data_IF_981469329031
#
_entry.id   IF_981469329031
#
_cell.length_a   1.000
_cell.length_b   1.000
_cell.length_c   1.000
_cell.angle_alpha   90.00
_cell.angle_beta   90.00
_cell.angle_gamma   90.00
#
_symmetry.space_group_name_H-M   'P 1'
#
loop_
_entity.id
_entity.type
_entity.pdbx_description
1 polymer ?
#
# COMPACT_ATOMS: atom_id res chain seq x y z
N UNK A 1 -0.70 -20.28 -14.79
CA UNK A 1 -1.47 -19.74 -13.50
C UNK A 1 -1.39 -18.19 -13.78
N UNK A 2 -2.08 -17.48 -14.47
CA UNK A 2 -2.09 -15.95 -13.75
C UNK A 2 -1.97 -15.10 -12.67
N UNK A 3 -0.94 -15.11 -11.67
CA UNK A 3 -0.66 -14.04 -10.59
C UNK A 3 -1.22 -12.59 -11.01
N UNK A 4 -2.86 -12.95 -10.45
CA UNK A 4 -3.55 -11.49 -10.18
C UNK A 4 -2.62 -10.64 -9.53
N UNK A 5 -2.22 -9.31 -9.87
CA UNK A 5 -2.22 -8.43 -9.20
C UNK A 5 -3.64 -8.29 -8.41
N UNK A 6 -3.40 -7.39 -6.91
CA UNK A 6 -4.37 -7.00 -6.25
C UNK A 6 -4.70 -5.58 -6.47
N UNK A 7 -5.99 -5.76 -5.63
CA UNK A 7 -6.60 -4.26 -6.11
C UNK A 7 -6.59 -3.56 -5.12
N UNK A 8 -6.72 -4.14 -4.00
CA UNK A 8 -6.71 -3.50 -2.71
C UNK A 8 -5.86 -3.30 -2.18
N UNK A 9 -5.66 -2.53 -0.91
CA UNK A 9 -4.26 -2.53 -0.18
C UNK A 9 -4.73 -4.04 0.81
N UNK A 10 -5.82 -4.27 1.41
CA UNK A 10 -5.33 -5.08 2.12
C UNK A 10 -5.33 -6.67 1.25
N UNK A 11 -6.31 -6.82 0.27
CA UNK A 11 -4.98 -7.82 -0.82
C UNK A 11 -4.22 -7.87 -1.28
N UNK A 12 -3.10 -6.42 -1.12
CA UNK A 12 -1.67 -6.41 -1.15
C UNK A 12 -0.82 -6.90 0.04
N UNK A 13 -1.59 -6.87 1.50
CA UNK A 13 -1.00 -6.85 2.72
C UNK A 13 -1.18 -8.28 3.00
N UNK A 14 -2.32 -9.20 2.91
CA UNK A 14 -2.73 -10.45 2.63
C UNK A 14 -1.72 -11.58 2.03
N UNK A 15 -1.55 -10.95 0.60
CA UNK A 15 -0.12 -11.22 -0.52
C UNK A 15 1.01 -11.25 0.57
N UNK A 16 1.30 -10.22 0.72
CA UNK A 16 2.86 -10.08 1.47
C UNK A 16 3.07 -10.70 2.52
N UNK A 17 2.43 -11.52 3.69
CA UNK A 17 1.78 -12.02 4.61
C UNK A 17 2.42 -13.84 4.11
N UNK A 18 1.59 -13.90 2.94
CA UNK A 18 1.61 -15.44 2.37
C UNK A 18 3.41 -15.66 1.84
N UNK A 19 3.50 -14.44 1.13
CA UNK A 19 5.12 -14.37 0.44
C UNK A 19 5.61 -14.50 1.86
N UNK A 20 5.83 -13.59 3.02
CA UNK A 20 6.42 -13.79 4.45
C UNK A 20 6.56 -15.62 4.71
N UNK A 21 5.30 -16.15 4.92
CA UNK A 21 5.15 -17.33 5.36
C UNK A 21 5.78 -18.43 3.90
N UNK A 22 5.41 -17.99 2.62
CA UNK A 22 6.49 -18.54 2.41
C UNK A 22 7.68 -18.76 2.27
N UNK A 23 8.15 -17.88 2.10
CA UNK A 23 9.89 -17.50 2.77
C UNK A 23 10.78 -17.99 4.03
N UNK A 24 9.71 -18.59 4.96
CA UNK A 24 10.01 -18.62 5.98
C UNK A 24 10.41 -20.58 6.01
N UNK A 25 9.66 -21.13 4.65
CA UNK A 25 9.74 -22.54 4.15
C UNK A 25 11.62 -22.77 4.16
N UNK A 26 12.00 -23.98 4.62
CA UNK A 26 13.65 -24.27 5.34
C UNK A 26 13.89 -24.89 3.65
N UNK A 27 13.18 -24.81 2.49
CA UNK A 27 13.58 -25.30 1.33
C UNK A 27 13.19 -24.55 -0.10
N UNK A 28 13.26 -23.44 -0.08
CA UNK A 28 12.28 -22.99 -1.18
C UNK A 28 13.75 -22.41 -1.52
N UNK A 29 13.28 -22.90 -3.36
CA UNK A 29 14.69 -22.69 -4.38
C UNK A 29 14.75 -21.15 -4.41
N UNK A 30 15.97 -21.05 -4.67
CA UNK A 30 16.82 -20.12 -4.90
C UNK A 30 15.88 -18.78 -6.26
N UNK A 31 15.49 -19.39 -7.48
CA UNK A 31 14.70 -18.72 -8.17
C UNK A 31 13.37 -18.41 -7.59
N UNK A 32 12.60 -19.28 -6.60
CA UNK A 32 11.26 -19.14 -6.13
C UNK A 32 11.57 -17.76 -4.90
N UNK A 33 12.78 -17.42 -4.20
CA UNK A 33 13.03 -16.77 -3.40
C UNK A 33 13.35 -15.31 -3.91
N UNK A 34 13.76 -15.43 -5.37
CA UNK A 34 14.03 -14.50 -6.24
C UNK A 34 12.70 -13.94 -6.41
N UNK A 35 11.87 -14.40 -7.24
CA UNK A 35 10.43 -14.06 -7.90
C UNK A 35 9.56 -13.75 -5.97
N UNK A 36 9.99 -14.12 -5.41
CA UNK A 36 8.71 -13.76 -4.04
C UNK A 36 9.76 -12.60 -3.61
N UNK A 37 10.35 -12.08 -3.62
CA UNK A 37 11.21 -10.59 -3.30
C UNK A 37 10.70 -9.64 -4.30
N UNK A 38 10.71 -10.14 -5.88
CA UNK A 38 10.30 -9.06 -6.68
C UNK A 38 8.84 -9.11 -6.49
N UNK A 39 7.83 -10.16 -6.38
CA UNK A 39 6.55 -10.04 -6.09
C UNK A 39 6.01 -8.88 -4.60
N UNK A 40 7.08 -9.39 -3.70
CA UNK A 40 6.95 -8.40 -2.27
C UNK A 40 7.38 -6.98 -2.24
N UNK A 41 8.36 -6.57 -3.25
CA UNK A 41 8.94 -5.19 -3.82
C UNK A 41 7.59 -4.37 -4.23
N UNK A 42 7.03 -4.65 -5.20
CA UNK A 42 5.93 -4.12 -5.84
C UNK A 42 4.79 -4.68 -5.00
N UNK A 43 4.44 -5.19 -4.41
CA UNK A 43 3.15 -5.25 -3.23
C UNK A 43 3.51 -4.00 -2.42
N UNK A 44 4.79 -3.70 -1.79
CA UNK A 44 4.93 -2.55 -0.90
C UNK A 44 4.87 -1.41 -1.48
N UNK A 45 5.78 -0.90 -2.87
CA UNK A 45 5.04 0.00 -3.90
C UNK A 45 3.55 0.49 -3.96
N UNK A 46 2.72 -0.53 -4.10
CA UNK A 46 1.60 -0.63 -4.29
C UNK A 46 1.06 0.37 -2.91
N UNK A 47 1.13 -0.37 -1.93
CA UNK A 47 0.52 -0.29 -0.18
C UNK A 47 1.23 1.35 -0.16
N UNK A 48 2.17 1.45 -0.24
CA UNK A 48 2.94 2.91 0.26
C UNK A 48 2.05 4.31 -0.96
N UNK A 49 1.88 3.85 -2.63
CA UNK A 49 1.10 4.40 -3.34
C UNK A 49 0.00 4.74 -3.28
N UNK A 50 -1.01 3.98 -2.28
CA UNK A 50 -2.37 3.95 -1.81
C UNK A 50 -2.34 4.90 -0.12
N UNK A 51 -1.31 4.60 0.52
CA UNK A 51 -0.92 5.77 1.70
C UNK A 51 -0.53 7.11 1.23
N UNK A 52 0.29 7.31 0.58
CA UNK A 52 -0.01 8.69 -0.15
C UNK A 52 -1.09 9.08 -0.65
N UNK A 53 -1.48 8.38 -1.36
CA UNK A 53 -3.18 9.35 -1.96
C UNK A 53 -4.26 10.14 -0.82
N UNK A 54 -3.75 8.71 0.45
CA UNK A 54 -5.01 8.99 1.11
C UNK A 54 -4.61 9.97 2.14
N UNK A 55 -3.08 10.19 2.31
CA UNK A 55 -2.40 11.30 2.78
C UNK A 55 -2.72 12.47 2.27
N UNK A 56 -2.98 12.76 0.94
CA UNK A 56 -2.93 13.42 0.38
C UNK A 56 -4.62 14.28 -0.11
N UNK A 57 -5.56 13.02 0.40
CA UNK A 57 -6.95 13.43 0.24
C UNK A 57 -7.10 14.41 1.83
N UNK A 58 -6.26 13.55 2.38
CA UNK A 58 -6.64 14.22 3.96
C UNK A 58 -6.07 15.64 4.23
N UNK A 59 -4.98 15.93 3.65
CA UNK A 59 -4.60 17.72 3.75
C UNK A 59 -5.51 18.10 2.90
N UNK A 60 -5.84 17.94 1.18
CA UNK A 60 -7.36 18.40 0.85
C UNK A 60 -8.00 19.31 1.65
N UNK A 61 -8.61 17.71 2.68
CA UNK A 61 -9.82 18.23 3.48
C UNK A 61 -9.78 18.89 4.66
N UNK A 62 -8.80 18.78 5.74
CA UNK A 62 -7.94 19.71 6.56
C UNK A 62 -7.76 21.13 5.54
N UNK A 63 -7.08 20.97 5.28
CA UNK A 63 -7.07 22.56 4.23
C UNK A 63 -7.90 23.49 4.12
N UNK A 64 -8.90 22.51 3.38
CA UNK A 64 -10.25 23.48 3.15
C UNK A 64 -11.67 23.62 4.32
N UNK A 65 -11.28 22.71 5.38
CA UNK A 65 -11.59 23.12 6.32
C UNK A 65 -11.11 24.18 7.63
N UNK A 66 -9.53 24.17 7.11
CA UNK A 66 -9.44 25.60 7.94
C UNK A 66 -9.39 26.56 7.00
N UNK A 67 -9.67 26.63 5.51
CA UNK A 67 -10.50 27.96 4.35
C UNK A 67 -12.05 28.30 5.30
N UNK A 68 -12.69 27.32 5.60
CA UNK A 68 -14.12 27.39 5.90
C UNK A 68 -13.76 28.04 7.46
N UNK A 69 -13.42 28.28 8.09
CA UNK A 69 -13.23 28.84 9.38
C UNK A 69 -12.66 29.85 9.47
N UNK A 70 -11.93 30.68 8.46
CA UNK A 70 -11.35 32.09 8.01
C UNK A 70 -12.40 32.72 7.16
N UNK A 71 -13.52 32.39 7.07
CA UNK A 71 -14.75 32.98 6.09
C UNK A 71 -15.23 33.28 7.16
N UNK A 72 -15.15 32.99 8.15
CA UNK A 72 -16.33 33.45 9.70
C UNK A 72 -15.90 34.60 9.89
N UNK A 73 -14.92 35.58 10.10
CA UNK A 73 -14.04 36.09 11.12
C UNK A 73 -13.91 37.87 10.39
N UNK A 74 -14.28 38.05 9.20
CA UNK A 74 -14.43 39.00 8.40
C UNK A 74 -15.62 40.20 8.55
N UNK A 75 -15.85 40.67 9.80
CA UNK A 75 -16.48 42.07 10.00
C UNK A 75 -16.58 42.37 9.35
#
# INVERSE_FOLDING_TARGET
MTKKKPKTFEEAVSRLEAINQAMQASDMPLEDALAAYQEGSELVRFCQARLAEVEQKLQVLDAGQERELVLEQDE
#
